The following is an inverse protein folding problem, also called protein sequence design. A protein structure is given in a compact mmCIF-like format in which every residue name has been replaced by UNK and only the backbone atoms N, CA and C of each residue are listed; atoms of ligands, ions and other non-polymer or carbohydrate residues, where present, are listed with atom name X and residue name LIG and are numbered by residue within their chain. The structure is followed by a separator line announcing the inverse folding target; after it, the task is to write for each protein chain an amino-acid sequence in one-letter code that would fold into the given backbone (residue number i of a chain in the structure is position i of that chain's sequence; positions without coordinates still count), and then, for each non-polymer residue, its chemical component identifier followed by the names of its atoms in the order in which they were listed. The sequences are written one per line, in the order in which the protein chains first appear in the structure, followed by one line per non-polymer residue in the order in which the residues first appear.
data_IF_370005757662
#
_entry.id   IF_370005757662
#
_cell.length_a   1.000
_cell.length_b   1.000
_cell.length_c   1.000
_cell.angle_alpha   90.00
_cell.angle_beta   90.00
_cell.angle_gamma   90.00
#
_symmetry.space_group_name_H-M   'P 1'
#
loop_
_entity.id
_entity.type
_entity.pdbx_description
1 polymer ?
#
# COMPACT_ATOMS: atom_id res chain seq x y z
N UNK A 1 -24.91 10.08 -0.11
CA UNK A 1 -23.56 10.47 -0.97
C UNK A 1 -22.78 10.79 -0.19
N UNK A 2 -22.49 10.38 0.71
CA UNK A 2 -21.09 11.21 1.53
C UNK A 2 -19.53 11.35 0.86
N UNK A 3 -19.51 12.17 0.26
CA UNK A 3 -18.43 12.57 -0.66
C UNK A 3 -17.01 13.33 0.90
N UNK A 4 -16.24 11.97 -0.16
CA UNK A 4 -14.85 11.73 0.71
C UNK A 4 -14.27 12.90 0.38
N UNK A 5 -13.08 13.33 1.28
CA UNK A 5 -12.26 14.38 1.54
C UNK A 5 -11.62 14.33 0.15
N UNK A 6 -11.37 15.60 -0.77
CA UNK A 6 -10.73 16.33 -2.18
C UNK A 6 -9.42 15.58 -2.15
N UNK A 7 -8.60 15.12 -2.83
CA UNK A 7 -7.44 14.52 -2.43
C UNK A 7 -6.70 15.41 -3.29
N UNK A 8 -5.72 16.76 -2.67
CA UNK A 8 -5.70 17.26 -4.10
C UNK A 8 -3.46 17.43 -3.58
N UNK A 9 -3.32 15.96 -3.80
CA UNK A 9 -1.73 15.81 -3.86
C UNK A 9 -1.50 14.75 -4.21
N UNK A 10 -0.37 14.62 -5.49
CA UNK A 10 0.16 13.89 -5.33
C UNK A 10 0.73 12.59 -4.94
N UNK A 11 0.36 11.13 -4.38
CA UNK A 11 1.54 10.12 -3.94
C UNK A 11 2.49 10.04 -3.90
N UNK A 12 3.09 10.18 -3.13
CA UNK A 12 4.75 10.51 -2.67
C UNK A 12 5.41 9.17 -2.53
N UNK A 13 4.37 7.82 -2.49
CA UNK A 13 4.96 6.68 -2.13
C UNK A 13 3.58 5.78 -2.31
N UNK A 14 3.28 4.42 -2.67
CA UNK A 14 2.06 3.68 -2.96
C UNK A 14 2.28 2.36 -2.42
N UNK A 15 2.17 1.72 -1.43
CA UNK A 15 2.43 0.19 -1.42
C UNK A 15 1.28 -0.56 -1.35
N UNK A 16 1.43 -1.76 -1.62
CA UNK A 16 0.82 -2.97 -1.98
C UNK A 16 0.83 -3.69 -1.07
N UNK A 17 -0.30 -4.34 -0.39
CA UNK A 17 -0.35 -5.28 0.91
C UNK A 17 -1.42 -6.47 0.20
N UNK A 18 -0.73 -7.46 0.04
CA UNK A 18 -1.62 -9.02 -0.14
C UNK A 18 -2.23 -9.40 0.68
N UNK A 19 -3.16 -10.34 0.77
CA UNK A 19 -3.98 -10.63 1.97
C UNK A 19 -3.00 -11.82 3.00
N UNK A 20 -2.05 -11.86 2.03
CA UNK A 20 -1.51 -13.03 3.23
C UNK A 20 -0.53 -12.18 4.04
N UNK A 21 -0.13 -11.00 3.41
CA UNK A 21 0.61 -10.06 4.20
C UNK A 21 -0.34 -9.33 5.41
N UNK A 22 -1.26 -9.11 5.03
CA UNK A 22 -2.29 -8.66 5.82
C UNK A 22 -2.62 -9.84 6.90
N UNK A 23 -2.21 -11.15 6.86
CA UNK A 23 -2.57 -12.47 7.31
C UNK A 23 -1.78 -12.32 8.80
N UNK A 24 -0.86 -12.49 7.88
CA UNK A 24 0.76 -12.04 8.47
C UNK A 24 0.99 -11.23 9.98
N UNK A 25 0.30 -9.73 9.37
CA UNK A 25 0.76 -8.60 10.36
C UNK A 25 -0.77 -8.95 11.51
N UNK A 26 -1.57 -9.48 11.11
CA UNK A 26 -2.98 -9.51 12.45
C UNK A 26 -2.90 -11.03 12.75
N UNK A 27 -2.21 -11.68 12.50
CA UNK A 27 -1.87 -12.99 12.94
C UNK A 27 -1.44 -12.33 14.86
N UNK A 28 -2.88 -13.84 15.75
CA UNK A 28 -2.31 -13.46 17.41
C UNK A 28 -0.22 -13.57 17.16
N UNK A 29 0.11 -12.35 17.95
CA UNK A 29 1.39 -12.57 18.59
C UNK A 29 1.77 -13.44 19.71
N UNK A 30 2.72 -14.39 18.58
CA UNK A 30 3.36 -15.38 19.16
C UNK A 30 4.07 -14.88 20.72
N UNK A 31 4.12 -15.65 21.50
CA UNK A 31 5.08 -15.11 23.01
C UNK A 31 5.97 -14.44 22.99
N UNK A 32 6.86 -14.88 21.74
CA UNK A 32 7.93 -13.86 22.10
C UNK A 32 8.28 -12.86 20.97
N UNK A 33 6.90 -12.68 20.05
CA UNK A 33 7.29 -12.11 18.80
C UNK A 33 5.89 -11.00 18.83
N UNK A 34 5.55 -9.84 19.25
CA UNK A 34 4.56 -8.50 18.84
C UNK A 34 5.26 -8.48 17.17
N UNK A 35 4.29 -8.53 16.55
CA UNK A 35 3.65 -8.43 15.07
C UNK A 35 2.97 -6.65 14.98
N UNK A 36 3.79 -5.79 14.53
CA UNK A 36 2.84 -4.48 14.32
C UNK A 36 3.82 -4.40 12.93
N UNK A 37 2.35 -3.85 12.11
CA UNK A 37 3.24 -3.20 10.78
C UNK A 37 3.54 -1.80 11.38
N UNK A 38 4.50 -0.94 10.51
CA UNK A 38 5.18 0.53 10.67
C UNK A 38 5.88 0.77 9.59
N UNK A 39 5.27 2.28 9.62
CA UNK A 39 5.88 3.12 8.43
C UNK A 39 7.32 3.75 8.98
N UNK A 40 8.13 3.19 7.90
CA UNK A 40 9.47 4.36 8.75
C UNK A 40 9.30 5.61 7.52
N UNK A 41 9.72 6.59 8.14
CA UNK A 41 9.71 7.80 7.25
C UNK A 41 11.57 7.84 7.44
N UNK A 42 12.43 8.08 6.78
CA UNK A 42 13.53 8.59 6.51
C UNK A 42 13.95 9.60 5.53
N UNK A 43 14.36 11.31 6.35
CA UNK A 43 14.35 12.46 5.84
C UNK A 43 15.87 12.37 5.51
N UNK A 44 16.28 12.99 4.21
CA UNK A 44 17.73 12.80 3.91
C UNK A 44 17.67 14.44 3.83
N UNK A 45 18.92 15.60 3.48
CA UNK A 45 19.09 16.25 2.94
C UNK A 45 20.60 16.06 2.38
N UNK A 46 20.28 16.83 0.64
CA UNK A 46 21.49 16.85 -0.07
C UNK A 46 21.22 16.99 -1.67
N UNK A 47 22.19 16.98 -2.63
CA UNK A 47 21.65 17.12 -4.10
C UNK A 47 21.34 16.02 -4.63
N UNK A 48 20.15 15.59 -5.27
CA UNK A 48 20.07 14.88 -6.44
C UNK A 48 20.69 14.60 -7.46
N UNK A 49 22.06 14.76 -7.21
CA UNK A 49 22.57 14.93 -8.57
C UNK A 49 23.29 13.61 -9.22
N UNK A 50 23.52 13.51 -10.62
CA UNK A 50 23.65 12.28 -11.26
C UNK A 50 24.88 12.20 -11.97
N UNK A 51 25.95 12.67 -11.23
CA UNK A 51 27.57 13.03 -11.39
C UNK A 51 28.15 12.66 -10.61
N UNK A 52 29.13 11.25 -10.86
CA UNK A 52 30.29 10.60 -10.51
C UNK A 52 29.95 10.73 -9.03
N UNK A 53 29.69 9.50 -8.30
CA UNK A 53 30.00 8.44 -7.41
C UNK A 53 29.85 8.64 -6.14
N UNK A 54 29.55 9.86 -5.32
CA UNK A 54 29.06 10.01 -4.03
C UNK A 54 27.90 10.39 -3.30
N UNK A 55 26.74 9.60 -3.94
CA UNK A 55 25.05 10.04 -3.23
C UNK A 55 25.00 9.69 -1.74
N UNK A 56 25.57 10.83 -0.63
CA UNK A 56 25.85 10.24 0.55
C UNK A 56 24.87 11.80 1.35
N UNK A 57 23.50 11.34 0.75
CA UNK A 57 22.25 12.19 1.74
C UNK A 57 22.50 12.38 3.16
N UNK A 58 22.78 13.49 3.82
CA UNK A 58 22.42 13.52 5.35
C UNK A 58 21.72 13.31 5.63
N UNK A 59 21.54 12.06 6.98
CA UNK A 59 20.47 11.80 7.63
C UNK A 59 19.60 13.27 8.49
N UNK A 60 18.04 13.86 8.11
CA UNK A 60 17.69 14.77 8.60
C UNK A 60 17.01 14.29 10.29
N UNK A 61 16.36 13.10 9.76
CA UNK A 61 15.99 12.37 11.02
C UNK A 61 14.96 11.28 10.70
N UNK A 62 14.36 10.37 11.33
CA UNK A 62 13.39 9.72 11.00
C UNK A 62 11.59 8.83 11.57
N UNK A 63 10.67 9.09 11.26
CA UNK A 63 9.84 8.97 11.90
C UNK A 63 8.93 7.95 11.35
N UNK A 64 8.05 7.35 12.54
CA UNK A 64 7.66 6.01 12.74
C UNK A 64 6.64 6.36 12.86
N UNK A 65 5.67 5.51 12.02
CA UNK A 65 3.88 5.70 12.21
C UNK A 65 3.44 4.37 12.33
N UNK A 66 3.06 3.80 13.49
CA UNK A 66 2.25 2.90 13.40
C UNK A 66 0.99 2.41 12.60
N UNK A 67 0.98 1.28 12.37
CA UNK A 67 -0.05 1.18 11.13
C UNK A 67 -1.21 -0.03 11.69
N UNK A 68 -2.36 0.05 12.05
CA UNK A 68 -3.72 -0.81 12.52
C UNK A 68 -4.16 -1.51 11.66
N UNK A 69 -3.68 -2.12 10.47
CA UNK A 69 -4.07 -2.45 9.65
C UNK A 69 -5.51 -3.66 9.66
N UNK A 70 -5.99 -4.12 11.10
CA UNK A 70 -6.96 -4.80 11.15
C UNK A 70 -8.28 -3.67 10.63
N UNK A 71 -8.68 -2.67 10.93
CA UNK A 71 -9.63 -1.77 9.88
C UNK A 71 -9.88 -1.83 8.94
N UNK A 72 -8.34 -1.78 7.95
CA UNK A 72 -8.34 -1.43 7.04
C UNK A 72 -8.35 -2.61 5.94
N UNK A 73 -8.76 -3.55 5.85
CA UNK A 73 -8.90 -4.70 5.09
C UNK A 73 -10.30 -4.78 4.20
N UNK A 74 -11.36 -3.62 4.65
CA UNK A 74 -12.97 -3.32 4.03
C UNK A 74 -13.47 -2.28 3.82
N UNK A 75 -12.29 -0.95 4.36
CA UNK A 75 -13.07 0.18 4.25
C UNK A 75 -11.35 1.06 4.07
N UNK A 76 -11.75 2.28 3.58
CA UNK A 76 -10.46 3.41 3.87
C UNK A 76 -10.34 3.72 5.62
N UNK A 77 -9.08 3.74 5.38
CA UNK A 77 -8.67 4.59 6.85
C UNK A 77 -7.07 5.50 7.07
N UNK A 78 -7.30 6.29 8.01
CA UNK A 78 -6.26 7.25 7.55
C UNK A 78 -5.66 6.95 9.19
N UNK A 79 -4.52 6.42 8.93
CA UNK A 79 -3.35 6.42 10.39
C UNK A 79 -2.69 7.78 10.71
N UNK A 80 -2.55 8.88 9.92
CA UNK A 80 -1.71 9.65 10.40
C UNK A 80 -2.43 11.06 9.26
N UNK A 81 -2.59 12.22 10.06
CA UNK A 81 -2.57 13.25 8.92
C UNK A 81 -2.28 14.85 9.71
N UNK A 82 -0.97 15.54 9.18
CA UNK A 82 -0.52 16.64 9.84
C UNK A 82 0.66 16.33 10.12
N UNK A 83 1.17 17.26 11.26
CA UNK A 83 2.59 17.56 11.10
C UNK A 83 3.33 16.09 12.08
N UNK A 84 4.23 15.96 12.07
CA UNK A 84 5.53 15.05 12.40
C UNK A 84 6.92 15.94 12.74
N UNK A 85 7.06 15.75 13.70
CA UNK A 85 8.38 16.26 14.29
C UNK A 85 9.56 15.14 14.17
N UNK A 86 10.65 15.20 13.35
CA UNK A 86 11.19 14.61 12.82
C UNK A 86 13.21 15.33 13.83
N UNK A 87 12.59 13.83 14.58
CA UNK A 87 13.92 13.43 15.66
C UNK A 87 15.02 12.95 15.27
N UNK A 88 16.15 13.71 15.51
CA UNK A 88 17.45 13.18 15.18
C UNK A 88 17.84 12.04 16.02
N UNK A 89 18.40 11.08 15.83
CA UNK A 89 18.39 9.57 16.77
C UNK A 89 19.67 10.68 17.49
N UNK A 90 19.70 10.64 19.07
CA UNK A 90 20.93 10.42 20.19
C UNK A 90 21.13 12.09 20.48
N UNK A 91 19.91 12.73 20.23
CA UNK A 91 20.08 14.57 21.08
C UNK A 91 18.68 14.61 21.38
N UNK A 92 18.73 14.96 23.27
CA UNK A 92 17.97 16.13 23.78
C UNK A 92 17.44 17.09 22.78
N UNK A 93 16.14 17.29 22.95
CA UNK A 93 15.73 18.60 21.91
C UNK A 93 16.35 19.64 23.06
N UNK A 94 17.46 20.43 22.30
CA UNK A 94 17.90 21.29 22.64
C UNK A 94 17.02 22.81 22.30
N UNK A 95 16.43 23.80 23.20
CA UNK A 95 15.77 24.78 22.89
C UNK A 95 16.07 25.49 21.87
N UNK A 96 17.70 25.51 21.36
CA UNK A 96 17.84 26.34 20.61
C UNK A 96 17.69 26.23 19.08
N UNK A 97 18.11 24.49 18.80
CA UNK A 97 17.65 24.11 17.01
C UNK A 97 15.91 24.02 16.96
N UNK A 98 15.22 24.75 15.84
CA UNK A 98 14.29 24.03 15.42
C UNK A 98 13.81 23.00 14.84
N UNK A 99 12.80 22.30 15.88
CA UNK A 99 12.49 21.16 15.18
C UNK A 99 11.78 20.78 14.11
N UNK A 100 12.78 20.44 13.11
CA UNK A 100 12.38 19.95 11.68
C UNK A 100 10.66 19.01 11.86
N UNK A 101 10.40 19.12 11.55
CA UNK A 101 8.66 18.75 10.78
C UNK A 101 8.46 18.39 9.58
N UNK A 102 7.85 17.38 9.38
CA UNK A 102 7.10 17.01 8.15
C UNK A 102 5.49 16.74 7.95
N UNK A 103 4.90 17.73 7.06
CA UNK A 103 3.82 17.64 6.87
C UNK A 103 3.60 16.54 6.07
N UNK A 104 2.50 14.89 6.65
CA UNK A 104 2.45 13.86 5.57
C UNK A 104 0.83 13.32 5.96
N UNK A 105 0.15 12.64 4.72
CA UNK A 105 -0.92 11.68 5.24
C UNK A 105 -0.96 10.77 4.71
N UNK A 106 -1.11 9.79 5.83
CA UNK A 106 -0.96 8.32 6.24
C UNK A 106 -2.39 7.76 6.06
N UNK A 107 -2.47 6.55 4.59
CA UNK A 107 -3.91 6.12 4.85
C UNK A 107 -3.66 4.82 3.94
N UNK A 108 -4.68 4.01 4.15
CA UNK A 108 -4.83 2.82 3.44
C UNK A 108 -6.11 2.83 2.73
N UNK A 109 -6.35 1.65 1.87
CA UNK A 109 -7.71 1.71 1.06
C UNK A 109 -7.83 0.36 0.18
N UNK A 110 -8.86 0.23 0.28
CA UNK A 110 -9.10 -1.22 -0.28
C UNK A 110 -8.81 -1.10 -1.90
N UNK A 111 -7.65 -1.77 -1.96
CA UNK A 111 -7.82 -2.29 -4.11
C UNK A 111 -8.92 -2.43 -4.41
N UNK A 112 -8.97 -0.99 -5.63
CA UNK A 112 -10.49 -0.86 -6.13
C UNK A 112 -10.41 -2.12 -7.26
N UNK A 113 -9.44 -2.57 -7.66
CA UNK A 113 -9.17 -3.64 -8.62
C UNK A 113 -9.93 -4.97 -8.11
N UNK A 114 -10.72 -5.66 -8.81
CA UNK A 114 -11.54 -6.93 -8.92
C UNK A 114 -10.51 -7.66 -9.27
N UNK A 115 -10.07 -8.76 -8.44
CA UNK A 115 -8.95 -9.35 -9.30
C UNK A 115 -9.85 -10.87 -8.75
N UNK A 116 -10.15 -11.45 -10.14
CA UNK A 116 -10.91 -13.47 -10.42
C UNK A 116 -9.88 -14.02 -10.55
N UNK A 117 -9.60 -14.72 -9.44
CA UNK A 117 -8.64 -15.54 -9.46
C UNK A 117 -10.03 -17.23 -9.79
N UNK A 118 -9.26 -18.15 -10.78
CA UNK A 118 -10.00 -19.06 -11.31
C UNK A 118 -8.83 -20.18 -10.15
N UNK A 119 -9.66 -21.40 -9.80
CA UNK A 119 -9.27 -22.63 -9.17
C UNK A 119 -8.90 -23.60 -9.67
N UNK A 120 -8.56 -23.28 -11.21
CA UNK A 120 -7.85 -23.85 -12.62
C UNK A 120 -8.10 -23.65 -13.64
N UNK A 121 -7.60 -24.51 -14.54
CA UNK A 121 -7.96 -24.42 -16.53
C UNK A 121 -9.46 -23.11 -16.47
N UNK A 122 -9.54 -22.28 -16.76
CA UNK A 122 -11.18 -21.50 -16.98
C UNK A 122 -11.84 -22.36 -18.22
N UNK A 123 -12.80 -22.45 -18.04
CA UNK A 123 -13.92 -23.18 -19.29
C UNK A 123 -13.71 -22.21 -20.14
N UNK A 124 -14.02 -22.03 -21.45
CA UNK A 124 -14.20 -21.47 -22.73
C UNK A 124 -15.29 -20.61 -22.67
N UNK A 125 -14.90 -19.64 -22.22
CA UNK A 125 -15.71 -17.71 -22.29
C UNK A 125 -16.26 -18.02 -20.84
N UNK A 126 -15.56 -17.93 -19.00
CA UNK A 126 -16.30 -17.37 -18.25
C UNK A 126 -17.22 -15.90 -18.21
N UNK A 127 -18.63 -15.88 -18.02
CA UNK A 127 -19.20 -14.82 -17.20
C UNK A 127 -18.98 -14.61 -16.06
N UNK A 128 -18.58 -13.14 -15.60
CA UNK A 128 -18.38 -12.55 -14.37
C UNK A 128 -19.91 -11.74 -14.15
N UNK A 129 -20.56 -12.54 -13.45
CA UNK A 129 -21.69 -12.05 -12.44
C UNK A 129 -21.51 -10.97 -11.41
N UNK A 130 -21.99 -9.81 -11.28
CA UNK A 130 -22.64 -9.30 -9.78
C UNK A 130 -23.25 -9.89 -8.90
N UNK A 131 -23.36 -10.09 -7.97
CA UNK A 131 -24.17 -11.00 -6.63
C UNK A 131 -25.05 -9.94 -5.70
N UNK A 132 -26.04 -9.51 -5.59
CA UNK A 132 -26.32 -8.99 -4.18
C UNK A 132 -27.73 -9.61 -4.03
N UNK A 133 -27.75 -10.38 -2.74
CA UNK A 133 -28.64 -11.39 -2.47
C UNK A 133 -29.24 -12.11 -3.68
N UNK A 134 -30.37 -12.31 -4.17
CA UNK A 134 -31.05 -12.99 -5.01
C UNK A 134 -30.44 -12.32 -6.65
N UNK A 135 -30.16 -11.03 -6.60
CA UNK A 135 -29.88 -10.30 -7.64
C UNK A 135 -28.51 -11.09 -8.69
N UNK A 136 -28.52 -11.31 -9.48
CA UNK A 136 -27.37 -11.21 -10.55
C UNK A 136 -27.37 -10.27 -11.93
N UNK A 137 -26.45 -9.76 -11.84
CA UNK A 137 -25.99 -8.73 -13.27
C UNK A 137 -24.91 -9.19 -13.75
N UNK A 138 -25.28 -9.51 -14.90
CA UNK A 138 -23.64 -9.94 -15.75
C UNK A 138 -23.16 -8.34 -15.76
N UNK A 139 -21.40 -8.48 -15.77
CA UNK A 139 -20.55 -7.19 -15.82
C UNK A 139 -19.94 -7.43 -16.99
N UNK A 140 -18.80 -8.37 -17.44
CA UNK A 140 -18.51 -8.95 -18.77
C UNK A 140 -18.25 -10.18 -19.01
N UNK A 141 -17.54 -10.75 -20.17
CA UNK A 141 -17.67 -12.26 -20.64
C UNK A 141 -16.49 -11.68 -21.22
N UNK A 142 -15.52 -12.72 -20.58
CA UNK A 142 -14.02 -12.56 -21.06
C UNK A 142 -13.68 -14.00 -22.00
N UNK A 143 -13.45 -13.46 -23.51
CA UNK A 143 -13.16 -14.64 -24.51
C UNK A 143 -12.33 -15.05 -24.25
N UNK A 144 -11.77 -16.34 -23.77
CA UNK A 144 -10.62 -17.07 -23.72
C UNK A 144 -10.61 -18.16 -24.80
N UNK A 145 -9.41 -17.92 -25.42
CA UNK A 145 -8.75 -18.89 -26.58
C UNK A 145 -7.73 -19.41 -26.39
N UNK A 146 -8.38 -20.94 -26.04
CA UNK A 146 -7.90 -22.15 -25.72
C UNK A 146 -6.62 -22.78 -26.84
N UNK A 147 -5.44 -21.65 -27.20
CA UNK A 147 -4.92 -22.26 -28.41
C UNK A 147 -4.10 -23.99 -28.18
N UNK A 148 -4.68 -24.93 -28.97
CA UNK A 148 -4.02 -26.14 -28.94
C UNK A 148 -2.81 -26.11 -29.33
N UNK A 149 -1.56 -27.05 -28.64
CA UNK A 149 -0.27 -26.86 -29.72
C UNK A 149 -0.18 -27.17 -30.94
N UNK A 150 -1.14 -27.61 -31.66
CA UNK A 150 -1.16 -27.65 -33.02
C UNK A 150 -1.47 -26.15 -33.51
N UNK A 151 -1.83 -24.62 -32.91
CA UNK A 151 -2.19 -23.71 -33.17
C UNK A 151 -0.35 -22.76 -33.17
N UNK A 152 0.22 -23.37 -32.05
CA UNK A 152 1.75 -23.09 -32.33
C UNK A 152 2.76 -23.20 -33.31
N UNK A 153 2.06 -24.60 -33.95
CA UNK A 153 3.01 -25.36 -35.28
C UNK A 153 2.66 -24.82 -36.55
N UNK A 154 2.08 -24.14 -36.36
CA UNK A 154 1.74 -23.27 -37.58
C UNK A 154 2.33 -21.56 -37.86
N UNK A 155 3.59 -21.44 -37.55
CA UNK A 155 4.13 -20.20 -37.51
C UNK A 155 5.23 -20.49 -37.99
#
# INVERSE_FOLDING_TARGET
MTQGPAETGALAAAFHLSKADLDRVTAKPSLFVARSAMLKVAVYAGRRGTTCGVNSGRLLGKVVIPLDLKPAVGKPIVFHSGWLSINKRGRKASAVSGSAQLNLTVRAEPDPRFVFQFDGEPECSPQVLQVQGGMMQPMFTCKFSCRSNSDLRSR
#
